data_IF_917144906657
#
_entry.id   IF_917144906657
#
_cell.length_a   1.000
_cell.length_b   1.000
_cell.length_c   1.000
_cell.angle_alpha   90.00
_cell.angle_beta   90.00
_cell.angle_gamma   90.00
#
_symmetry.space_group_name_H-M   'P 1'
#
loop_
_entity.id
_entity.type
_entity.pdbx_description
1 polymer ?
#
# COMPACT_ATOMS: atom_id res chain seq x y z
N UNK A 1 -16.77 19.40 49.18
CA UNK A 1 -15.43 18.73 48.46
C UNK A 1 -15.79 18.30 47.02
N UNK A 2 -15.98 18.86 46.09
CA UNK A 2 -16.42 18.13 44.80
C UNK A 2 -15.29 17.73 44.04
N UNK A 3 -15.98 16.29 43.73
CA UNK A 3 -14.36 16.04 42.38
C UNK A 3 -15.17 16.23 41.43
N UNK A 4 -13.80 16.43 40.83
CA UNK A 4 -14.06 16.47 39.12
C UNK A 4 -13.76 15.34 38.57
N UNK A 5 -15.01 14.82 38.19
CA UNK A 5 -14.19 13.71 37.28
C UNK A 5 -13.62 14.30 35.88
N UNK A 6 -12.36 13.99 35.55
CA UNK A 6 -11.59 14.55 34.30
C UNK A 6 -12.41 13.59 33.36
N UNK A 7 -13.28 13.96 32.65
CA UNK A 7 -13.82 13.41 31.20
C UNK A 7 -12.25 12.99 30.29
N UNK A 8 -11.86 11.66 30.22
CA UNK A 8 -11.18 11.36 29.08
C UNK A 8 -12.33 11.03 27.87
N UNK A 9 -11.64 12.40 27.38
CA UNK A 9 -12.06 11.96 25.73
C UNK A 9 -11.21 10.98 24.89
N UNK A 10 -11.88 10.04 24.52
CA UNK A 10 -11.38 9.22 23.56
C UNK A 10 -10.68 9.56 22.70
N UNK A 11 -9.45 9.20 22.35
CA UNK A 11 -8.09 9.57 21.41
C UNK A 11 -9.20 9.17 20.14
N UNK A 12 -9.42 10.04 19.66
CA UNK A 12 -9.59 9.95 17.64
C UNK A 12 -9.01 8.62 16.91
N UNK A 13 -9.93 7.72 17.46
CA UNK A 13 -9.07 6.49 16.42
C UNK A 13 -9.57 6.34 14.43
N UNK A 14 -8.49 6.68 14.09
CA UNK A 14 -8.20 5.91 13.20
C UNK A 14 -9.42 6.13 11.76
N UNK A 15 -10.88 6.88 12.28
CA UNK A 15 -11.38 6.44 11.13
C UNK A 15 -11.26 7.90 10.11
N UNK A 16 -10.65 8.57 9.93
CA UNK A 16 -10.38 9.92 9.26
C UNK A 16 -9.22 9.39 7.74
N UNK A 17 -8.53 8.62 8.41
CA UNK A 17 -7.33 8.14 7.80
C UNK A 17 -7.93 7.63 6.42
N UNK A 18 -8.76 6.70 6.75
CA UNK A 18 -9.42 5.89 5.67
C UNK A 18 -10.42 6.43 4.53
N UNK A 19 -10.65 7.52 4.78
CA UNK A 19 -11.61 8.56 3.78
C UNK A 19 -10.33 9.04 2.26
N UNK A 20 -9.34 9.04 2.31
CA UNK A 20 -8.41 9.14 0.80
C UNK A 20 -7.95 7.53 0.43
N UNK A 21 -8.08 6.68 1.46
CA UNK A 21 -7.91 5.37 0.31
C UNK A 21 -9.16 4.75 0.55
N UNK A 22 -10.22 5.37 0.77
CA UNK A 22 -11.53 4.52 0.53
C UNK A 22 -11.79 4.16 -0.94
N UNK A 23 -12.64 2.69 -0.68
CA UNK A 23 -13.21 2.07 -1.78
C UNK A 23 -13.83 3.50 -3.11
N UNK A 24 -13.58 3.67 -4.15
CA UNK A 24 -13.81 4.17 -5.02
C UNK A 24 -12.98 5.95 -5.41
N UNK A 25 -12.44 6.02 -3.86
CA UNK A 25 -11.33 7.27 -4.23
C UNK A 25 -10.68 6.93 -5.33
N UNK A 26 -10.47 8.56 -5.63
CA UNK A 26 -9.43 8.52 -7.09
C UNK A 26 -7.80 8.68 -6.02
N UNK A 27 -6.96 7.55 -6.19
CA UNK A 27 -5.88 8.48 -6.12
C UNK A 27 -5.13 9.60 -6.37
N UNK A 28 -4.02 10.66 -6.06
CA UNK A 28 -3.26 11.47 -6.82
C UNK A 28 -2.53 10.54 -7.66
N UNK A 29 -1.80 11.35 -8.91
CA UNK A 29 -0.99 11.02 -9.75
C UNK A 29 0.52 11.57 -8.72
N UNK A 30 0.62 10.87 -7.99
CA UNK A 30 2.29 11.43 -7.09
C UNK A 30 3.29 11.01 -7.58
N UNK A 31 4.58 11.43 -7.70
CA UNK A 31 5.58 11.15 -8.03
C UNK A 31 6.81 10.90 -7.15
N UNK A 32 7.48 9.70 -6.92
CA UNK A 32 8.45 9.51 -6.03
C UNK A 32 9.79 8.97 -6.61
N UNK A 33 10.76 8.96 -5.91
CA UNK A 33 12.35 7.94 -6.36
C UNK A 33 11.61 6.56 -6.23
N UNK A 34 12.40 5.91 -7.17
CA UNK A 34 12.29 4.38 -7.31
C UNK A 34 13.32 4.15 -6.30
N UNK A 35 13.38 2.65 -6.31
CA UNK A 35 14.57 1.97 -5.65
C UNK A 35 15.42 1.74 -6.42
N UNK A 36 15.87 2.49 -7.74
CA UNK A 36 17.04 2.75 -8.75
C UNK A 36 17.49 4.20 -8.21
N UNK A 37 16.54 5.10 -7.81
CA UNK A 37 16.49 6.40 -7.59
C UNK A 37 16.00 7.43 -8.93
N UNK A 38 15.50 6.80 -9.29
CA UNK A 38 14.62 7.83 -10.72
C UNK A 38 13.63 8.18 -9.93
N UNK A 39 13.01 9.42 -10.73
CA UNK A 39 11.56 9.79 -9.97
C UNK A 39 10.54 9.36 -11.19
N UNK A 40 9.55 9.36 -10.66
CA UNK A 40 8.47 7.59 -11.32
C UNK A 40 6.79 8.57 -10.73
N UNK A 41 6.28 8.66 -11.90
CA UNK A 41 4.31 9.47 -11.55
C UNK A 41 3.91 7.51 -11.01
N UNK A 42 3.06 7.51 -10.34
CA UNK A 42 2.11 6.86 -10.00
C UNK A 42 1.77 6.06 -11.60
N UNK A 43 1.01 6.97 -12.08
CA UNK A 43 0.38 6.46 -13.22
C UNK A 43 1.51 5.78 -14.67
N UNK A 44 2.23 6.10 -14.50
CA UNK A 44 3.44 5.29 -14.93
C UNK A 44 3.92 3.87 -14.78
N UNK A 45 4.27 4.28 -13.51
CA UNK A 45 4.44 2.78 -12.68
C UNK A 45 3.11 1.57 -12.78
N UNK A 46 1.77 2.42 -12.67
CA UNK A 46 0.43 1.48 -12.35
C UNK A 46 0.31 0.90 -14.56
N UNK A 47 0.72 1.48 -15.45
CA UNK A 47 1.37 1.20 -16.69
C UNK A 47 -0.02 0.57 -17.28
N UNK A 48 -0.79 0.51 -16.91
CA UNK A 48 -2.37 0.15 -17.56
C UNK A 48 -3.05 -1.34 -16.53
N UNK A 49 -2.08 -1.67 -15.33
CA UNK A 49 -2.50 -2.76 -15.18
C UNK A 49 -2.83 -2.65 -13.93
N UNK A 50 -3.89 -3.50 -13.59
CA UNK A 50 -4.41 -3.60 -11.62
C UNK A 50 -2.98 -3.75 -10.74
N UNK A 51 -2.98 -3.22 -9.81
CA UNK A 51 -2.03 -3.19 -8.70
C UNK A 51 -2.19 -2.91 -7.41
N UNK A 52 -0.98 -3.64 -7.11
CA UNK A 52 -1.64 -3.29 -5.55
C UNK A 52 -0.36 -2.45 -4.78
N UNK A 53 -0.95 -1.37 -3.81
CA UNK A 53 -0.29 -0.48 -4.02
C UNK A 53 0.22 -0.56 -2.11
N UNK A 54 0.96 -0.88 -1.32
CA UNK A 54 1.17 -1.41 -0.10
C UNK A 54 2.08 -0.17 0.30
N UNK A 55 1.51 0.70 1.13
CA UNK A 55 2.17 1.74 2.12
C UNK A 55 2.91 0.79 3.60
N UNK A 56 4.10 0.57 3.56
CA UNK A 56 4.90 0.33 4.96
C UNK A 56 5.72 1.11 5.80
N UNK A 57 5.94 0.59 6.92
CA UNK A 57 6.53 1.30 8.20
C UNK A 57 7.99 1.80 8.09
N UNK A 58 8.69 0.54 7.11
CA UNK A 58 10.10 0.36 6.76
C UNK A 58 10.57 -1.06 6.86
N UNK A 59 11.60 -0.97 6.71
CA UNK A 59 12.47 -2.32 6.59
C UNK A 59 12.51 -2.98 8.18
N UNK A 60 12.65 -2.00 8.82
CA UNK A 60 13.14 -2.79 10.76
C UNK A 60 11.90 -3.60 10.81
N UNK A 61 10.22 -3.31 10.83
CA UNK A 61 9.53 -3.73 11.03
C UNK A 61 8.90 -5.02 10.98
N UNK A 62 8.67 -6.09 12.32
CA UNK A 62 9.12 -7.46 11.92
C UNK A 62 7.50 -7.49 10.99
N UNK A 63 6.59 -6.69 11.41
CA UNK A 63 5.16 -6.83 10.89
C UNK A 63 5.20 -7.05 9.61
N UNK A 64 5.91 -6.15 8.84
CA UNK A 64 6.06 -5.69 7.39
C UNK A 64 7.20 -7.00 7.10
N UNK A 65 8.19 -7.46 7.41
CA UNK A 65 8.83 -8.22 7.07
C UNK A 65 7.77 -10.09 6.85
N UNK A 66 6.87 -10.05 7.64
CA UNK A 66 6.09 -11.12 8.13
C UNK A 66 4.70 -10.96 6.60
N UNK A 67 4.49 -9.56 6.57
CA UNK A 67 3.35 -9.16 5.19
C UNK A 67 4.27 -9.36 4.04
N UNK A 68 5.54 -9.21 3.59
CA UNK A 68 5.90 -9.34 2.65
C UNK A 68 6.46 -10.66 1.84
N UNK A 69 6.48 -11.64 2.87
CA UNK A 69 6.37 -12.91 2.53
C UNK A 69 5.27 -13.38 1.73
N UNK A 70 4.19 -12.73 2.11
CA UNK A 70 2.84 -13.11 1.39
C UNK A 70 2.96 -12.21 -0.04
N UNK A 71 3.55 -11.12 -0.45
CA UNK A 71 3.98 -10.48 -1.49
C UNK A 71 4.83 -11.54 -2.38
N UNK A 72 5.39 -11.83 -1.62
CA UNK A 72 6.72 -12.40 -2.50
C UNK A 72 5.92 -14.06 -3.33
N UNK A 73 4.95 -14.64 -2.43
CA UNK A 73 4.33 -15.70 -2.66
C UNK A 73 3.41 -15.28 -3.88
N UNK A 74 3.16 -14.18 -4.01
CA UNK A 74 1.94 -13.51 -4.79
C UNK A 74 2.61 -13.45 -6.02
N UNK A 75 3.88 -12.54 -5.76
CA UNK A 75 5.15 -12.03 -6.79
C UNK A 75 5.06 -12.80 -8.51
N UNK A 76 4.85 -14.21 -8.31
CA UNK A 76 4.84 -14.94 -9.59
C UNK A 76 3.57 -14.87 -10.39
N UNK A 77 2.44 -14.50 -10.03
CA UNK A 77 1.30 -14.48 -10.24
C UNK A 77 0.93 -13.44 -11.29
N UNK A 78 1.08 -12.63 -9.87
CA UNK A 78 0.84 -11.06 -10.08
C UNK A 78 1.92 -11.01 -11.81
N UNK A 79 2.83 -11.25 -12.25
CA UNK A 79 3.89 -11.28 -13.37
C UNK A 79 3.23 -11.65 -14.42
N UNK A 80 3.09 -13.37 -14.60
CA UNK A 80 1.70 -13.35 -15.31
C UNK A 80 0.49 -13.00 -15.65
N UNK A 81 -0.45 -12.02 -14.61
CA UNK A 81 -1.37 -11.96 -15.11
C UNK A 81 -1.39 -10.36 -14.96
N UNK A 82 -0.77 -10.10 -15.65
CA UNK A 82 -0.50 -8.65 -16.33
C UNK A 82 -1.09 -7.82 -14.99
N UNK A 83 -0.66 -7.73 -13.68
CA UNK A 83 -0.60 -7.12 -12.64
C UNK A 83 0.54 -6.41 -11.83
N UNK A 84 0.61 -5.31 -11.12
CA UNK A 84 1.90 -5.15 -10.44
C UNK A 84 1.63 -5.06 -8.93
N UNK A 85 2.67 -4.72 -8.23
CA UNK A 85 3.06 -4.70 -6.89
C UNK A 85 3.77 -3.30 -6.64
N UNK A 86 3.83 -2.23 -5.88
CA UNK A 86 4.35 -1.12 -5.65
C UNK A 86 4.17 -0.99 -3.72
N UNK A 87 5.53 -1.08 -3.37
CA UNK A 87 5.39 -0.98 -1.95
C UNK A 87 6.48 0.73 -1.77
N UNK A 88 5.82 1.13 -0.75
CA UNK A 88 6.02 2.67 -0.45
C UNK A 88 6.62 3.04 1.05
N UNK A 89 7.18 3.90 1.73
CA UNK A 89 7.84 3.74 2.59
C UNK A 89 8.60 5.31 2.38
N UNK A 90 9.03 5.62 4.30
CA UNK A 90 9.71 7.03 4.13
C UNK A 90 11.10 6.54 4.38
N UNK A 91 11.94 4.91 3.89
CA UNK A 91 13.15 5.07 3.88
C UNK A 91 13.54 5.55 2.42
N UNK A 92 14.79 6.27 2.51
CA UNK A 92 15.42 6.75 1.61
C UNK A 92 15.90 5.40 -0.03
N UNK A 93 15.76 5.41 -0.80
CA UNK A 93 15.75 4.65 -2.43
C UNK A 93 17.05 3.56 -2.32
N UNK A 94 18.16 3.95 -1.30
CA UNK A 94 19.22 3.67 -1.27
C UNK A 94 18.91 2.10 -0.51
N UNK A 95 18.03 2.58 0.80
CA UNK A 95 17.53 1.67 2.14
C UNK A 95 16.33 0.26 1.06
N UNK A 96 15.41 1.40 0.95
CA UNK A 96 14.76 0.45 -0.23
C UNK A 96 15.23 -0.69 -1.12
N UNK A 97 16.22 0.01 -2.00
CA UNK A 97 16.87 -1.07 -2.72
C UNK A 97 17.47 -1.99 -1.87
N UNK A 98 18.53 -1.52 -0.78
CA UNK A 98 19.09 -3.17 -0.09
C UNK A 98 18.03 -3.95 0.83
N UNK A 99 16.56 -3.61 0.95
CA UNK A 99 15.87 -4.38 1.56
C UNK A 99 14.86 -5.04 0.37
N UNK A 100 14.90 -4.37 -1.09
CA UNK A 100 14.02 -5.05 -2.20
C UNK A 100 15.02 -6.69 -2.57
N UNK A 101 16.43 -6.27 -2.75
CA UNK A 101 17.37 -7.03 -2.68
C UNK A 101 17.42 -8.19 -1.78
N UNK A 102 17.32 -8.03 -0.52
CA UNK A 102 17.68 -8.91 0.74
C UNK A 102 16.38 -9.55 0.60
N UNK A 103 15.16 -9.07 0.29
CA UNK A 103 13.57 -10.10 0.11
C UNK A 103 13.80 -11.01 -0.95
N UNK A 104 14.73 -10.94 -2.16
CA UNK A 104 14.13 -11.20 -3.64
C UNK A 104 13.00 -10.83 -4.45
N UNK A 105 12.55 -9.67 -4.05
CA UNK A 105 11.73 -8.75 -4.15
C UNK A 105 11.64 -8.00 -5.96
N UNK A 106 10.88 -8.62 -6.92
CA UNK A 106 11.14 -8.04 -8.16
C UNK A 106 10.18 -6.57 -9.06
N UNK A 107 9.08 -6.32 -7.77
CA UNK A 107 8.62 -5.28 -7.85
C UNK A 107 9.05 -3.78 -7.44
N UNK A 108 8.61 -2.72 -7.71
CA UNK A 108 8.78 -1.57 -7.79
C UNK A 108 9.10 -1.00 -6.15
N UNK A 109 10.10 -0.83 -5.44
CA UNK A 109 9.73 0.15 -4.17
C UNK A 109 9.93 1.77 -3.99
N UNK A 110 9.31 2.29 -3.55
CA UNK A 110 9.33 3.70 -3.84
C UNK A 110 9.47 4.34 -2.12
N UNK A 111 10.21 5.51 -2.43
CA UNK A 111 10.78 6.08 -1.28
C UNK A 111 10.10 7.81 -1.11
N UNK A 112 9.49 8.13 0.13
CA UNK A 112 8.99 9.44 0.47
C UNK A 112 9.49 9.78 1.88
N UNK A 113 11.24 10.23 1.33
CA UNK A 113 11.77 10.67 2.88
C UNK A 113 11.57 11.69 3.08
N UNK A 114 10.84 12.81 2.39
CA UNK A 114 10.77 14.09 2.53
C UNK A 114 9.20 14.36 3.48
N UNK A 115 8.28 12.92 3.59
CA UNK A 115 6.93 12.42 3.81
C UNK A 115 5.97 13.59 3.54
N UNK A 116 5.97 14.19 1.77
CA UNK A 116 5.13 14.84 1.01
C UNK A 116 3.47 13.90 1.21
N UNK A 117 3.97 12.91 0.35
CA UNK A 117 2.64 11.52 0.64
C UNK A 117 1.95 11.28 1.40
N UNK A 118 2.61 10.77 2.46
CA UNK A 118 2.47 10.52 3.67
C UNK A 118 1.46 11.65 4.51
N UNK A 119 1.83 12.81 3.95
CA UNK A 119 1.10 13.92 4.72
C UNK A 119 -0.35 14.25 4.08
N UNK A 120 -0.02 13.82 2.80
CA UNK A 120 -1.06 14.54 1.90
C UNK A 120 -1.89 13.40 2.35
N UNK A 121 -1.66 11.90 1.97
CA UNK A 121 -2.47 10.74 2.45
C UNK A 121 -3.15 10.53 3.75
N UNK A 122 -2.51 11.20 4.82
CA UNK A 122 -2.60 11.42 6.25
C UNK A 122 -2.58 10.02 6.63
N UNK A 123 -1.46 9.72 6.32
CA UNK A 123 -0.94 8.34 6.66
C UNK A 123 -0.06 7.86 7.62
N UNK A 124 0.80 8.88 8.44
CA UNK A 124 1.07 9.29 9.76
C UNK A 124 1.11 8.83 10.36
N UNK A 125 1.88 7.14 10.85
CA UNK A 125 1.48 6.51 12.25
C UNK A 125 2.39 7.71 13.65
N UNK A 126 1.44 8.13 13.92
CA UNK A 126 1.22 9.62 15.19
C UNK A 126 2.21 8.18 16.74
N UNK A 127 2.00 7.41 16.61
CA UNK A 127 2.45 6.49 18.02
C UNK A 127 3.67 6.15 17.97
N UNK A 128 4.19 5.88 17.29
CA UNK A 128 6.10 6.05 16.85
C UNK A 128 6.43 7.60 16.56
N UNK A 129 6.47 7.72 17.62
CA UNK A 129 7.54 8.97 17.55
C UNK A 129 8.81 8.70 17.28
N UNK A 130 9.17 7.86 17.81
CA UNK A 130 11.24 7.57 16.69
C UNK A 130 11.21 7.86 15.55
N UNK A 131 9.97 6.79 14.63
CA UNK A 131 10.40 6.95 13.43
C UNK A 131 9.50 7.17 12.18
N UNK A 132 8.44 7.84 12.91
CA UNK A 132 7.41 8.79 12.26
C UNK A 132 7.17 7.95 10.92
N UNK A 133 6.64 6.37 11.41
CA UNK A 133 6.19 5.70 10.18
C UNK A 133 4.77 5.99 9.25
N UNK A 134 4.73 5.36 7.95
CA UNK A 134 3.30 5.10 6.91
C UNK A 134 2.68 4.50 8.29
N UNK A 135 1.30 4.61 8.69
CA UNK A 135 0.34 4.18 8.89
C UNK A 135 0.32 2.66 8.40
N UNK A 136 0.32 1.56 8.26
CA UNK A 136 0.52 0.63 6.92
C UNK A 136 -1.26 0.83 6.52
N UNK A 137 -1.29 0.34 5.25
CA UNK A 137 -2.29 -0.24 4.34
C UNK A 137 -1.88 -0.52 3.34
N UNK A 138 -3.07 -1.05 2.55
CA UNK A 138 -2.83 -1.60 1.10
C UNK A 138 -3.87 -1.83 0.44
N UNK A 139 -3.94 -1.12 -0.61
CA UNK A 139 -5.20 -0.42 -1.76
C UNK A 139 -4.76 -1.42 -3.12
N UNK A 140 -5.87 -2.15 -3.68
CA UNK A 140 -5.96 -2.59 -4.83
C UNK A 140 -6.88 -1.47 -5.76
N UNK A 141 -5.43 -0.87 -6.82
CA UNK A 141 -6.34 0.04 -7.64
C UNK A 141 -6.36 -0.36 -9.11
N UNK A 142 -7.27 0.38 -10.03
CA UNK A 142 -7.21 -0.07 -11.19
C UNK A 142 -6.68 0.72 -12.08
N UNK A 143 -6.20 0.81 -13.49
CA UNK A 143 -5.49 1.81 -14.19
C UNK A 143 -6.13 2.72 -14.07
N UNK A 144 -7.11 3.39 -13.96
CA UNK A 144 -7.18 4.93 -13.91
C UNK A 144 -6.98 5.17 -12.12
N UNK A 145 -6.38 4.74 -11.57
CA UNK A 145 -5.73 5.00 -10.38
C UNK A 145 -7.14 5.38 -9.18
N UNK A 146 -7.79 3.99 -9.21
CA UNK A 146 -9.21 4.28 -8.61
C UNK A 146 -8.94 3.44 -7.67
N UNK A 147 -8.93 3.20 -6.39
CA UNK A 147 -9.08 2.33 -5.43
C UNK A 147 -10.40 1.16 -5.54
N UNK A 148 -10.19 0.34 -5.47
CA UNK A 148 -10.88 -0.92 -5.68
C UNK A 148 -11.22 -1.80 -4.25
N UNK A 149 -9.57 -1.64 -3.69
CA UNK A 149 -10.00 -1.99 -1.98
C UNK A 149 -9.09 -1.51 -1.30
N UNK A 150 -9.61 -1.32 -0.39
CA UNK A 150 -8.36 -0.77 1.12
C UNK A 150 -8.36 -1.68 2.17
N UNK A 151 -7.46 -1.77 2.62
CA UNK A 151 -7.17 -2.59 3.74
C UNK A 151 -6.17 -1.92 4.70
N UNK A 152 -6.73 -1.59 5.96
CA UNK A 152 -6.10 -1.03 7.01
C UNK A 152 -5.00 -2.17 7.84
N UNK A 153 -3.81 -1.94 7.42
CA UNK A 153 -2.72 -2.83 8.00
C UNK A 153 -2.41 -2.37 9.55
N UNK A 154 -3.22 -1.20 10.27
CA UNK A 154 -2.41 -0.86 11.60
C UNK A 154 -2.31 -2.41 12.24
N UNK A 155 -3.51 -3.07 12.18
CA UNK A 155 -3.41 -4.41 13.10
C UNK A 155 -3.05 -5.30 12.01
N UNK A 156 -2.09 -6.20 12.61
CA UNK A 156 -1.24 -7.09 11.07
C UNK A 156 -2.63 -8.08 10.25
N UNK A 157 -3.55 -8.31 11.98
CA UNK A 157 -4.53 -9.41 11.29
C UNK A 157 -5.43 -8.44 10.19
N UNK A 158 -5.09 -7.13 10.25
CA UNK A 158 -6.47 -5.85 9.26
C UNK A 158 -5.49 -6.23 7.73
N UNK A 159 -4.08 -6.73 7.80
CA UNK A 159 -3.68 -6.96 6.17
C UNK A 159 -4.16 -7.76 5.80
N UNK A 160 -4.29 -7.73 3.99
CA UNK A 160 -5.07 -8.86 3.50
C UNK A 160 -4.47 -9.84 3.03
N UNK A 161 -5.00 -11.19 2.46
CA UNK A 161 -4.50 -12.19 3.40
C UNK A 161 -4.23 -12.33 0.85
N UNK A 162 -2.93 -13.30 0.75
CA UNK A 162 -3.25 -14.19 -0.94
C UNK A 162 -4.00 -14.19 -1.31
N UNK A 163 -5.39 -15.00 -1.03
CA UNK A 163 -6.64 -15.09 -1.52
C UNK A 163 -7.15 -14.05 -1.73
N UNK A 164 -7.44 -12.68 -1.23
CA UNK A 164 -7.94 -11.88 -0.98
C UNK A 164 -7.34 -10.91 -2.13
N UNK A 165 -6.06 -10.29 -1.99
CA UNK A 165 -5.81 -9.66 -2.96
C UNK A 165 -5.72 -10.14 -4.46
N UNK A 166 -5.11 -11.92 -4.49
CA UNK A 166 -5.36 -12.53 -5.82
C UNK A 166 -6.94 -12.29 -6.23
N UNK A 167 -8.05 -12.41 -5.07
CA UNK A 167 -9.34 -12.00 -5.67
C UNK A 167 -9.95 -10.86 -6.27
N UNK A 168 -8.93 -9.82 -5.83
CA UNK A 168 -9.45 -8.26 -5.83
C UNK A 168 -8.71 -7.96 -7.34
N UNK A 169 -7.15 -8.24 -7.50
CA UNK A 169 -6.62 -8.00 -8.57
C UNK A 169 -7.65 -8.89 -9.86
N UNK A 170 -8.39 -10.57 -9.95
CA UNK A 170 -8.92 -10.77 -10.89
C UNK A 170 -10.30 -9.43 -11.10
N UNK A 171 -10.82 -9.28 -9.88
CA UNK A 171 -11.83 -9.02 -10.03
C UNK A 171 -11.62 -7.24 -10.80
N UNK A 172 -10.12 -6.40 -10.68
CA UNK A 172 -10.28 -5.21 -11.62
C UNK A 172 -9.93 -5.78 -12.90
N UNK A 173 -8.70 -6.55 -13.07
CA UNK A 173 -9.40 -7.63 -14.00
C UNK A 173 -10.60 -7.51 -15.22
N UNK A 174 -11.47 -8.03 -14.69
CA UNK A 174 -11.84 -8.23 -15.31
C UNK A 174 -12.77 -7.50 -15.76
N UNK A 175 -12.94 -6.10 -14.97
CA UNK A 175 -13.54 -5.00 -15.47
C UNK A 175 -12.94 -4.18 -16.37
N UNK A 176 -11.43 -4.13 -16.58
CA UNK A 176 -10.66 -3.67 -17.55
C UNK A 176 -11.31 -4.39 -19.00
N UNK A 177 -10.67 -5.51 -19.11
CA UNK A 177 -11.07 -6.09 -20.29
C UNK A 177 -12.39 -6.68 -20.30
N UNK A 178 -12.96 -5.81 -21.27
CA UNK A 178 -14.38 -6.12 -21.69
C UNK A 178 -14.41 -7.33 -22.65
N UNK A 179 -13.54 -7.73 -22.98
CA UNK A 179 -13.41 -8.72 -23.90
C UNK A 179 -13.23 -9.92 -22.97
N UNK A 180 -12.85 -10.12 -22.46
CA UNK A 180 -12.21 -11.20 -21.58
C UNK A 180 -13.99 -12.37 -21.35
N UNK A 181 -13.89 -13.12 -22.02
CA UNK A 181 -14.84 -14.06 -21.46
C UNK A 181 -14.27 -15.80 -20.84
N UNK A 182 -14.59 -16.09 -19.90
CA UNK A 182 -14.39 -17.08 -18.77
C UNK A 182 -14.71 -18.00 -20.16
N UNK A 183 -13.53 -19.31 -19.99
CA UNK A 183 -13.82 -20.41 -20.45
C UNK A 183 -14.96 -21.25 -19.87
N UNK A 184 -15.71 -21.91 -20.56
CA UNK A 184 -17.06 -22.48 -20.29
C UNK A 184 -16.25 -24.01 -19.90
N UNK A 185 -16.58 -23.97 -18.79
CA UNK A 185 -16.15 -25.70 -18.40
C UNK A 185 -16.66 -27.15 -19.39
#
# INVERSE_FOLDING_TARGET
MTSELLSHAPASTGTDTVGLLSVGAQLLDFELFDHAGNRRPLSELVGGDPTVVQFYRGWWCPKEQAFFRRLLALQEDVEVAYSRILSISIDPPQVNAAFRAGLGARWTFLSDPDRELQTRLRLRETTDTLNDPYVPAVVVIDPDLRVHTAYNGYWYWGRPTYEELARDLREVSRAIRADWEAPTP
#
